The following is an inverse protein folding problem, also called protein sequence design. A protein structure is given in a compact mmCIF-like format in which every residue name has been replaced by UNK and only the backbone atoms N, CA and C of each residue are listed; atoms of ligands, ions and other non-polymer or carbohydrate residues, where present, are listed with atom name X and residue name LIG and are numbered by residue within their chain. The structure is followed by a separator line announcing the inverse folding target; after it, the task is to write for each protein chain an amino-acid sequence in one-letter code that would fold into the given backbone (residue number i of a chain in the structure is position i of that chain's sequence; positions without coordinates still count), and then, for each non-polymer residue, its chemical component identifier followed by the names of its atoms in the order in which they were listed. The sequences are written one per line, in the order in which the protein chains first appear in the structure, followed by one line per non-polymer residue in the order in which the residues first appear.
data_IF_499194271086
#
_entry.id   IF_499194271086
#
_cell.length_a   1.000
_cell.length_b   1.000
_cell.length_c   1.000
_cell.angle_alpha   90.00
_cell.angle_beta   90.00
_cell.angle_gamma   90.00
#
_symmetry.space_group_name_H-M   'P 1'
#
loop_
_entity.id
_entity.type
_entity.pdbx_description
1 polymer ?
#
# COMPACT_ATOMS: atom_id res chain seq x y z
N UNK A 1 -11.33 -15.10 -17.34
CA UNK A 1 -11.21 -15.56 -16.19
C UNK A 1 -10.93 -14.63 -15.37
N UNK A 2 -11.57 -13.75 -14.29
CA UNK A 2 -12.73 -14.39 -13.23
C UNK A 2 -11.88 -14.33 -11.82
N UNK A 3 -12.09 -13.45 -11.53
CA UNK A 3 -12.41 -13.60 -9.49
C UNK A 3 -13.11 -12.21 -9.49
N UNK A 4 -14.23 -12.50 -8.93
CA UNK A 4 -14.95 -11.70 -8.45
C UNK A 4 -14.77 -10.86 -7.54
N UNK A 5 -14.73 -9.39 -7.41
CA UNK A 5 -14.14 -8.74 -6.58
C UNK A 5 -15.22 -8.59 -4.82
N UNK A 6 -16.71 -9.51 -4.94
CA UNK A 6 -16.96 -9.12 -3.75
C UNK A 6 -16.67 -9.37 -2.61
N UNK A 7 -15.31 -9.71 -2.40
CA UNK A 7 -15.15 -10.52 -0.98
C UNK A 7 -13.49 -9.53 -0.09
N UNK A 8 -13.78 -8.28 -0.56
CA UNK A 8 -12.27 -7.43 0.27
C UNK A 8 -13.54 -6.36 1.43
N UNK A 9 -14.32 -6.14 0.98
CA UNK A 9 -14.88 -4.95 1.40
C UNK A 9 -15.96 -5.58 2.99
N UNK A 10 -15.97 -5.40 4.39
CA UNK A 10 -16.32 -5.62 5.52
C UNK A 10 -17.62 -4.34 5.89
N UNK A 11 -18.74 -4.72 6.02
CA UNK A 11 -19.71 -3.50 7.00
C UNK A 11 -18.77 -3.03 8.10
N UNK A 12 -19.17 -1.59 8.14
CA UNK A 12 -18.70 -1.11 9.53
C UNK A 12 -19.48 -1.90 10.69
N UNK A 13 -18.72 -2.47 11.66
CA UNK A 13 -19.69 -2.87 13.15
C UNK A 13 -20.56 -2.15 13.94
N UNK A 14 -21.67 -2.14 14.37
CA UNK A 14 -22.16 -0.93 15.16
C UNK A 14 -22.07 -0.50 16.10
N UNK A 15 -21.15 -0.53 16.73
CA UNK A 15 -20.17 -0.30 17.83
C UNK A 15 -19.40 1.28 17.26
N UNK A 16 -18.96 1.50 16.14
CA UNK A 16 -18.36 2.72 15.56
C UNK A 16 -19.17 3.40 15.47
N UNK A 17 -19.08 4.28 16.56
CA UNK A 17 -20.04 5.54 16.06
C UNK A 17 -19.96 6.44 14.99
N UNK A 18 -20.91 6.53 14.29
CA UNK A 18 -20.50 7.68 13.02
C UNK A 18 -19.93 9.08 12.88
N UNK A 19 -18.98 9.16 13.92
CA UNK A 19 -18.52 10.21 14.16
C UNK A 19 -17.37 10.53 12.80
N UNK A 20 -17.55 11.43 11.59
CA UNK A 20 -16.55 11.52 10.70
C UNK A 20 -16.50 10.57 9.97
N UNK A 21 -16.91 9.22 9.38
CA UNK A 21 -16.80 8.30 8.57
C UNK A 21 -18.04 7.99 7.71
N UNK A 22 -18.05 9.00 6.48
CA UNK A 22 -19.68 8.21 5.60
C UNK A 22 -19.13 6.70 5.13
N UNK A 23 -18.72 6.31 4.70
CA UNK A 23 -18.28 4.86 4.33
C UNK A 23 -18.83 3.15 5.04
N UNK A 24 -19.77 3.15 4.22
CA UNK A 24 -20.76 1.67 4.90
C UNK A 24 -19.48 0.63 4.98
N UNK A 25 -18.28 0.47 4.45
CA UNK A 25 -17.67 -0.38 4.44
C UNK A 25 -15.87 -0.31 4.44
N UNK A 26 -15.59 -1.14 5.04
CA UNK A 26 -14.22 -1.37 4.99
C UNK A 26 -13.65 -2.39 4.47
N UNK A 27 -12.16 -1.64 3.74
CA UNK A 27 -11.59 -2.83 2.87
C UNK A 27 -10.11 -3.40 3.70
N UNK A 28 -10.03 -4.61 4.25
CA UNK A 28 -9.14 -5.25 4.98
C UNK A 28 -7.47 -5.04 4.37
N UNK A 29 -7.43 -4.85 3.06
CA UNK A 29 -6.32 -4.89 2.36
C UNK A 29 -5.67 -3.44 2.52
N UNK A 30 -6.86 -2.91 2.69
CA UNK A 30 -6.37 -1.15 2.56
C UNK A 30 -5.91 -1.03 4.13
N UNK A 31 -6.31 -1.85 5.12
CA UNK A 31 -5.65 -1.86 6.07
C UNK A 31 -4.17 -2.18 6.45
N UNK A 32 -4.10 -2.98 5.54
CA UNK A 32 -2.69 -3.85 5.17
C UNK A 32 -1.90 -2.73 4.47
N UNK A 33 -2.24 -1.84 4.09
CA UNK A 33 -1.55 -1.06 3.25
C UNK A 33 -1.21 0.80 4.43
N UNK A 34 -2.55 1.05 5.00
CA UNK A 34 -2.07 2.63 5.83
C UNK A 34 -2.08 2.17 7.40
N UNK A 35 -2.44 0.90 7.69
CA UNK A 35 -2.37 0.58 9.13
C UNK A 35 -1.36 0.61 10.35
N UNK A 36 0.27 0.69 9.02
CA UNK A 36 1.39 0.75 9.84
C UNK A 36 1.86 2.51 9.37
N UNK A 37 2.18 3.25 10.15
CA UNK A 37 2.57 4.57 9.82
C UNK A 37 3.84 4.13 8.78
N UNK A 38 5.35 3.72 9.24
CA UNK A 38 5.97 3.33 8.30
C UNK A 38 5.93 2.64 6.69
N UNK A 39 4.98 1.76 6.63
CA UNK A 39 4.48 1.97 5.86
C UNK A 39 3.70 2.78 4.71
N UNK A 40 2.57 3.23 5.38
CA UNK A 40 1.97 4.44 4.91
C UNK A 40 2.94 5.85 3.76
N UNK A 41 3.99 6.01 5.19
CA UNK A 41 5.01 6.81 4.30
C UNK A 41 6.05 6.21 3.34
N UNK A 42 6.13 4.99 3.48
CA UNK A 42 6.74 3.72 1.70
C UNK A 42 5.71 4.37 0.92
N UNK A 43 4.80 4.20 0.74
CA UNK A 43 3.21 4.34 -0.30
C UNK A 43 3.47 5.87 -0.33
N UNK A 44 3.79 7.01 0.23
CA UNK A 44 3.75 8.55 0.25
C UNK A 44 5.28 8.98 -0.37
N UNK A 45 6.15 7.76 -0.06
CA UNK A 45 7.12 8.16 -1.32
C UNK A 45 7.61 7.70 -2.28
N UNK A 46 6.78 6.56 -2.61
CA UNK A 46 6.85 5.75 -3.77
C UNK A 46 5.58 6.90 -4.83
N UNK A 47 4.46 7.19 -4.42
CA UNK A 47 3.51 8.01 -4.88
C UNK A 47 4.12 9.37 -5.90
N UNK A 48 5.16 9.75 -4.89
CA UNK A 48 6.32 10.86 -5.80
C UNK A 48 7.58 10.49 -6.52
N UNK A 49 7.57 8.99 -5.96
CA UNK A 49 8.94 8.65 -7.14
C UNK A 49 8.53 7.85 -8.60
N UNK A 50 8.22 8.47 -9.56
CA UNK A 50 7.26 8.15 -10.68
C UNK A 50 8.40 7.07 -11.33
N UNK A 51 9.68 6.99 -11.52
CA UNK A 51 10.21 6.12 -11.68
C UNK A 51 10.47 5.05 -10.73
N UNK A 52 10.07 5.15 -9.80
CA UNK A 52 10.21 4.20 -8.47
C UNK A 52 11.14 4.28 -7.60
N UNK A 53 12.17 3.88 -6.43
CA UNK A 53 12.94 3.72 -5.94
C UNK A 53 13.12 2.09 -5.76
N UNK A 54 14.81 2.07 -5.81
CA UNK A 54 14.99 0.64 -4.49
C UNK A 54 14.73 0.72 -3.12
N UNK A 55 15.22 -0.25 -2.54
CA UNK A 55 15.40 -0.73 -1.37
C UNK A 55 16.35 0.14 -0.67
N UNK A 56 17.67 0.47 -0.56
CA UNK A 56 18.17 1.27 -0.50
C UNK A 56 17.90 2.95 -0.65
N UNK A 57 17.36 3.35 -1.20
CA UNK A 57 16.87 5.03 -1.23
C UNK A 57 15.97 4.76 -0.66
N UNK A 58 14.68 3.48 -0.31
CA UNK A 58 13.89 4.13 0.53
C UNK A 58 14.53 3.54 2.12
N UNK A 59 15.02 2.92 2.58
CA UNK A 59 16.30 2.74 3.97
C UNK A 59 16.14 4.17 3.73
N UNK A 60 17.27 5.09 3.22
CA UNK A 60 18.23 6.14 3.35
C UNK A 60 16.85 7.45 3.77
N UNK A 61 15.75 7.41 2.71
CA UNK A 61 14.84 8.50 3.12
C UNK A 61 14.25 8.43 3.94
N UNK A 62 13.62 6.95 4.48
CA UNK A 62 12.47 6.65 5.82
C UNK A 62 13.44 6.78 7.14
N UNK A 63 14.78 6.57 7.20
CA UNK A 63 15.75 6.14 8.10
C UNK A 63 15.59 4.84 9.11
N UNK A 64 14.85 4.21 7.93
CA UNK A 64 14.59 2.79 8.34
C UNK A 64 15.34 1.75 7.82
N UNK A 65 15.65 0.27 9.15
CA UNK A 65 16.56 -0.39 8.04
C UNK A 65 15.90 -1.17 7.71
N UNK A 66 16.83 -1.81 6.71
CA UNK A 66 16.64 -2.67 5.46
C UNK A 66 15.30 -3.80 5.48
N UNK A 67 15.71 -4.97 6.68
CA UNK A 67 14.29 -5.38 7.01
C UNK A 67 13.09 -5.19 7.22
N UNK A 68 12.83 -3.95 7.66
CA UNK A 68 11.64 -3.39 7.87
C UNK A 68 11.33 -2.69 6.44
N UNK A 69 12.22 -1.89 5.70
CA UNK A 69 11.74 -1.99 4.25
C UNK A 69 11.30 -2.79 3.54
N UNK A 70 12.31 -3.87 3.43
CA UNK A 70 11.71 -4.94 2.43
C UNK A 70 10.72 -5.91 3.10
N UNK A 71 10.49 -5.83 4.73
CA UNK A 71 8.91 -6.60 5.11
C UNK A 71 7.76 -5.90 4.49
N UNK A 72 8.01 -4.24 4.62
CA UNK A 72 6.55 -3.91 4.36
C UNK A 72 6.33 -3.42 2.79
N UNK A 73 7.61 -3.65 1.84
CA UNK A 73 7.31 -3.92 0.15
C UNK A 73 6.70 -5.18 0.56
N UNK A 74 7.28 -6.19 0.84
CA UNK A 74 6.34 -7.93 0.66
C UNK A 74 5.21 -7.46 1.04
N UNK A 75 4.72 -6.85 2.06
CA UNK A 75 3.09 -6.58 2.82
C UNK A 75 2.64 -5.57 1.29
N UNK A 76 2.84 -4.58 0.68
CA UNK A 76 2.07 -3.94 -0.05
C UNK A 76 2.69 -4.70 -1.47
N UNK A 77 3.23 -5.61 -1.96
CA UNK A 77 3.21 -6.65 -2.74
C UNK A 77 1.95 -7.46 -2.74
N UNK A 78 1.78 -8.08 -1.42
CA UNK A 78 0.41 -8.82 -1.11
C UNK A 78 -0.86 -8.54 -1.17
N UNK A 79 -0.61 -7.16 -1.77
CA UNK A 79 -2.12 -6.28 -1.92
C UNK A 79 -2.29 -5.86 -2.96
N UNK A 80 -1.26 -6.02 -3.96
CA UNK A 80 -0.75 -5.63 -5.28
C UNK A 80 -0.66 -3.94 -5.17
N UNK A 81 -0.61 -3.23 -4.31
CA UNK A 81 0.04 -1.67 -4.22
C UNK A 81 1.36 -1.27 -4.61
N UNK A 82 2.39 -1.82 -5.01
CA UNK A 82 3.45 -2.19 -5.75
C UNK A 82 3.80 -3.15 -6.18
N UNK A 83 4.46 -2.59 -7.75
CA UNK A 83 5.06 -3.24 -8.93
C UNK A 83 6.27 -3.08 -8.65
N UNK A 84 7.26 -4.62 -8.94
CA UNK A 84 8.73 -4.63 -8.88
C UNK A 84 9.37 -4.92 -10.28
N UNK A 85 10.16 -4.35 -10.67
CA UNK A 85 11.09 -4.34 -11.85
C UNK A 85 12.46 -4.44 -11.46
N UNK A 86 13.32 -5.56 -12.08
CA UNK A 86 14.55 -5.85 -12.19
C UNK A 86 15.50 -4.76 -12.85
N UNK A 87 16.86 -4.52 -12.12
CA UNK A 87 17.19 -3.75 -12.66
C UNK A 87 18.74 -4.02 -12.46
N UNK A 88 19.52 -4.94 -13.18
CA UNK A 88 20.62 -5.63 -13.23
C UNK A 88 20.86 -6.40 -11.59
N UNK A 89 21.30 -6.12 -10.82
CA UNK A 89 21.29 -6.67 -9.18
C UNK A 89 20.46 -5.94 -8.17
N UNK A 90 19.49 -4.41 -8.74
CA UNK A 90 19.05 -4.25 -7.75
C UNK A 90 17.56 -4.62 -8.36
N UNK A 91 16.29 -3.92 -6.97
CA UNK A 91 14.86 -4.35 -7.88
C UNK A 91 14.57 -3.18 -7.09
N UNK A 92 13.80 -2.19 -8.19
CA UNK A 92 13.00 -1.15 -8.41
C UNK A 92 11.66 -1.30 -8.45
N UNK A 93 11.10 -0.48 -7.09
CA UNK A 93 10.02 -0.54 -6.26
C UNK A 93 9.08 0.61 -7.24
N UNK A 94 7.75 0.41 -7.41
CA UNK A 94 6.94 1.39 -7.82
C UNK A 94 5.60 1.32 -7.49
N UNK A 95 4.79 2.71 -7.74
CA UNK A 95 3.26 2.36 -6.86
C UNK A 95 2.46 1.85 -7.99
N UNK A 96 1.67 0.66 -7.77
CA UNK A 96 0.72 0.55 -8.84
C UNK A 96 -0.37 1.34 -8.36
N UNK A 97 -0.29 2.27 -9.37
CA UNK A 97 -1.99 3.51 -9.09
C UNK A 97 -2.87 2.92 -9.58
N UNK A 98 -3.24 2.10 -10.52
CA UNK A 98 -3.84 0.80 -10.79
C UNK A 98 -4.84 0.01 -9.92
N UNK A 99 -3.96 -0.47 -8.40
CA UNK A 99 -4.30 -1.28 -7.36
C UNK A 99 -5.90 -1.14 -7.00
N UNK A 100 -6.67 -1.56 -6.23
CA UNK A 100 -8.16 -1.04 -5.81
C UNK A 100 -7.37 -0.71 -5.03
N UNK A 101 -6.64 -0.45 -3.74
CA UNK A 101 -6.65 0.41 -3.06
C UNK A 101 -6.72 1.90 -3.15
N UNK A 102 -5.78 2.45 -4.29
CA UNK A 102 -5.85 3.69 -5.00
C UNK A 102 -7.60 3.99 -6.15
N UNK A 103 -6.90 2.76 -6.76
CA UNK A 103 -8.52 3.06 -8.01
C UNK A 103 -9.73 3.33 -7.30
N UNK A 104 -9.87 2.34 -6.37
CA UNK A 104 -11.22 1.90 -5.60
C UNK A 104 -11.65 2.95 -4.85
N UNK A 105 -10.45 2.41 -3.51
CA UNK A 105 -10.83 2.97 -2.24
C UNK A 105 -9.81 4.30 -1.89
N UNK A 106 -9.68 5.17 -3.18
CA UNK A 106 -8.96 6.26 -3.33
C UNK A 106 -8.22 6.80 -1.72
N UNK A 107 -7.10 5.67 -1.26
CA UNK A 107 -6.27 5.78 -0.41
C UNK A 107 -5.34 6.77 -1.00
N UNK A 108 -4.86 8.07 -0.33
CA UNK A 108 -3.81 9.00 -0.48
C UNK A 108 -2.44 8.49 -0.60
N UNK A 109 -1.92 8.96 -1.86
CA UNK A 109 -0.52 8.59 -2.09
C UNK A 109 0.68 9.60 -2.42
#
# INVERSE_FOLDING_TARGET
MSESKEGRMFKTPAWVKPSGVREEYLCSDCFKVVGVRSRYELVCNLGKALEGATVTELTQKLGLQQPTVTHHLNVLRSVDAVKVKERGRERIYTLNREAHCFEECKIPY
#
